data_IF_778554490458
#
_entry.id   IF_778554490458
#
_cell.length_a   1.000
_cell.length_b   1.000
_cell.length_c   1.000
_cell.angle_alpha   90.00
_cell.angle_beta   90.00
_cell.angle_gamma   90.00
#
_symmetry.space_group_name_H-M   'P 1'
#
loop_
_entity.id
_entity.type
_entity.pdbx_description
1 polymer ?
#
# COMPACT_ATOMS: atom_id res chain seq x y z
N UNK A 1 -46.21 -32.74 -24.72
CA UNK A 1 -47.40 -32.34 -25.46
C UNK A 1 -46.16 -32.09 -26.58
N UNK A 2 -46.33 -32.82 -27.79
CA UNK A 2 -46.37 -32.99 -28.60
C UNK A 2 -46.92 -31.69 -29.83
N UNK A 3 -46.81 -31.75 -30.75
CA UNK A 3 -46.00 -32.25 -31.91
C UNK A 3 -46.69 -31.56 -33.41
N UNK A 4 -45.80 -31.05 -34.26
CA UNK A 4 -45.70 -31.61 -35.62
C UNK A 4 -44.72 -31.10 -37.43
N UNK A 5 -43.90 -31.57 -37.62
CA UNK A 5 -43.51 -31.66 -38.49
C UNK A 5 -44.56 -32.21 -39.70
N UNK A 6 -44.60 -31.81 -41.26
CA UNK A 6 -44.34 -33.09 -41.67
C UNK A 6 -43.08 -32.13 -42.89
N UNK A 7 -41.85 -32.71 -43.12
CA UNK A 7 -41.66 -34.02 -44.29
C UNK A 7 -41.70 -33.27 -45.44
N UNK A 8 -40.49 -33.85 -47.12
CA UNK A 8 -40.15 -35.14 -47.26
C UNK A 8 -39.28 -34.98 -48.23
N UNK A 9 -38.39 -35.47 -48.51
CA UNK A 9 -37.83 -36.84 -49.38
C UNK A 9 -36.92 -36.85 -50.44
N UNK A 10 -36.06 -37.66 -50.69
CA UNK A 10 -35.89 -39.26 -50.53
C UNK A 10 -34.32 -39.80 -50.57
N UNK A 11 -33.93 -40.69 -50.03
CA UNK A 11 -33.41 -42.00 -50.71
C UNK A 11 -32.06 -42.33 -51.13
N UNK A 12 -31.15 -42.85 -51.63
CA UNK A 12 -30.65 -44.20 -50.76
C UNK A 12 -29.43 -44.57 -51.26
N UNK A 13 -28.52 -45.50 -50.94
CA UNK A 13 -28.37 -46.96 -50.09
C UNK A 13 -27.07 -46.90 -50.48
N UNK A 14 -25.76 -47.19 -48.96
CA UNK A 14 -26.22 -48.40 -48.13
C UNK A 14 -24.43 -49.42 -48.51
N UNK A 15 -24.06 -50.18 -48.35
CA UNK A 15 -23.04 -51.13 -48.44
C UNK A 15 -21.87 -51.04 -47.75
N UNK A 16 -20.74 -51.68 -47.11
CA UNK A 16 -20.74 -53.02 -46.16
C UNK A 16 -19.19 -52.79 -45.96
N UNK A 17 -18.93 -53.14 -44.41
CA UNK A 17 -18.11 -54.19 -43.58
C UNK A 17 -17.16 -54.62 -44.37
N UNK A 18 -16.15 -54.52 -43.22
CA UNK A 18 -14.91 -55.57 -42.91
C UNK A 18 -14.00 -55.77 -42.89
N UNK A 19 -12.75 -56.15 -42.59
CA UNK A 19 -11.30 -56.78 -42.29
C UNK A 19 -10.13 -56.70 -42.90
N UNK A 20 -9.23 -56.06 -42.00
CA UNK A 20 -8.40 -56.93 -41.34
C UNK A 20 -7.16 -57.25 -42.11
N UNK A 21 -5.59 -57.14 -42.13
CA UNK A 21 -4.72 -58.32 -41.26
C UNK A 21 -3.59 -57.22 -41.62
N UNK A 22 -2.43 -57.76 -40.71
CA UNK A 22 -1.28 -57.69 -40.36
C UNK A 22 0.19 -58.33 -41.13
N UNK A 23 1.05 -57.89 -41.22
CA UNK A 23 2.70 -58.15 -41.20
C UNK A 23 3.60 -57.53 -42.02
N UNK A 24 4.61 -57.33 -40.94
CA UNK A 24 5.74 -56.81 -41.68
C UNK A 24 6.93 -58.25 -42.42
N UNK A 25 7.70 -58.01 -43.48
CA UNK A 25 9.22 -58.09 -42.33
C UNK A 25 10.08 -56.94 -43.74
N UNK A 26 11.19 -56.18 -42.80
CA UNK A 26 12.68 -56.00 -43.10
C UNK A 26 12.93 -55.97 -44.45
N UNK A 27 14.20 -55.12 -44.95
CA UNK A 27 15.12 -55.33 -45.26
C UNK A 27 16.42 -53.86 -45.09
N UNK A 28 17.46 -53.65 -44.64
CA UNK A 28 18.29 -52.72 -44.34
C UNK A 28 19.40 -53.28 -45.37
N UNK A 29 20.31 -52.16 -45.85
CA UNK A 29 21.26 -51.90 -44.67
C UNK A 29 21.74 -49.99 -45.09
N UNK A 30 22.42 -49.96 -44.45
CA UNK A 30 23.85 -49.22 -43.61
C UNK A 30 24.10 -48.15 -44.32
N UNK A 31 24.46 -47.13 -43.68
CA UNK A 31 25.78 -46.16 -43.58
C UNK A 31 25.63 -45.07 -42.54
N UNK A 32 25.98 -45.07 -41.77
CA UNK A 32 26.23 -43.84 -40.89
C UNK A 32 27.01 -43.97 -39.58
N UNK A 33 27.59 -43.44 -39.09
CA UNK A 33 28.71 -44.37 -37.02
C UNK A 33 27.61 -43.99 -36.35
N UNK A 34 27.10 -44.97 -35.65
CA UNK A 34 26.70 -44.82 -34.36
C UNK A 34 27.91 -44.28 -33.26
N UNK A 35 27.82 -43.00 -32.80
CA UNK A 35 28.49 -43.10 -31.39
C UNK A 35 27.45 -43.24 -30.24
N UNK A 36 28.00 -44.42 -29.68
CA UNK A 36 27.85 -45.20 -28.21
C UNK A 36 28.33 -44.06 -27.43
N UNK A 37 27.63 -43.45 -26.87
CA UNK A 37 28.10 -43.47 -25.36
C UNK A 37 27.10 -42.64 -24.66
N UNK A 38 26.41 -43.62 -22.98
CA UNK A 38 25.86 -43.47 -21.63
C UNK A 38 24.65 -42.58 -21.71
N UNK A 39 23.81 -43.20 -21.91
CA UNK A 39 22.30 -42.54 -21.52
C UNK A 39 23.13 -42.12 -19.97
N UNK A 40 22.70 -41.06 -19.08
CA UNK A 40 23.07 -40.38 -17.63
C UNK A 40 21.65 -40.38 -17.78
N UNK A 41 21.26 -41.26 -17.17
CA UNK A 41 19.92 -41.43 -16.32
C UNK A 41 20.15 -40.04 -15.38
N UNK A 42 19.30 -39.38 -15.13
CA UNK A 42 19.26 -38.12 -13.69
C UNK A 42 19.85 -38.65 -12.75
N UNK A 43 21.26 -38.46 -12.37
CA UNK A 43 21.79 -38.37 -11.31
C UNK A 43 21.03 -37.62 -10.34
N UNK A 44 19.99 -37.62 -9.32
CA UNK A 44 19.53 -36.93 -8.09
C UNK A 44 21.02 -36.90 -7.64
N UNK A 45 22.05 -35.52 -8.39
CA UNK A 45 22.81 -35.47 -7.39
C UNK A 45 22.09 -34.40 -6.88
N UNK A 46 21.34 -34.54 -5.24
CA UNK A 46 21.41 -33.92 -4.60
C UNK A 46 22.37 -32.62 -4.88
N UNK A 47 21.45 -31.06 -4.95
CA UNK A 47 22.05 -29.61 -5.39
C UNK A 47 22.49 -29.14 -3.69
N UNK A 48 24.16 -30.12 -3.81
CA UNK A 48 24.53 -29.06 -2.51
C UNK A 48 24.56 -27.78 -2.68
N UNK A 49 23.77 -27.29 -2.32
CA UNK A 49 23.62 -25.39 -3.09
C UNK A 49 25.30 -25.08 -2.29
N UNK A 50 25.75 -24.73 -3.36
CA UNK A 50 27.50 -24.09 -3.27
C UNK A 50 27.19 -22.77 -2.37
N UNK A 51 28.18 -22.78 -1.44
CA UNK A 51 28.13 -21.69 -0.33
C UNK A 51 27.84 -20.08 -0.92
N UNK A 52 28.61 -20.07 -1.83
CA UNK A 52 28.79 -19.07 -3.03
C UNK A 52 27.77 -18.77 -3.66
N UNK A 53 26.89 -19.73 -4.03
CA UNK A 53 25.51 -19.89 -4.65
C UNK A 53 24.26 -19.20 -3.39
N UNK A 54 24.24 -19.82 -2.53
CA UNK A 54 23.63 -19.27 -1.01
C UNK A 54 24.29 -17.83 -0.69
N UNK A 55 25.46 -17.66 -0.55
CA UNK A 55 25.43 -16.05 -0.67
C UNK A 55 24.91 -15.24 -1.24
N UNK A 56 25.20 -15.65 -2.56
CA UNK A 56 24.83 -14.43 -3.75
C UNK A 56 22.64 -14.39 -3.68
N UNK A 57 22.11 -15.33 -3.52
CA UNK A 57 20.86 -15.39 -3.52
C UNK A 57 20.50 -14.43 -1.92
N UNK A 58 21.09 -15.28 -1.00
CA UNK A 58 21.29 -14.49 0.56
C UNK A 58 21.20 -12.82 0.25
N UNK A 59 22.38 -12.22 -0.66
CA UNK A 59 22.40 -10.58 -0.68
C UNK A 59 21.98 -10.39 -1.99
N UNK A 60 21.01 -11.17 -3.27
CA UNK A 60 20.24 -10.88 -4.23
C UNK A 60 18.76 -10.19 -3.45
N UNK A 61 18.58 -11.63 -2.32
CA UNK A 61 17.30 -10.94 -1.92
C UNK A 61 17.07 -10.15 -0.83
N UNK A 62 18.04 -9.76 0.11
CA UNK A 62 17.92 -8.74 0.40
C UNK A 62 18.49 -7.57 -0.35
N UNK A 63 18.90 -7.33 -0.93
CA UNK A 63 18.88 -6.29 -1.92
C UNK A 63 17.87 -6.05 -2.23
N UNK A 64 16.80 -6.99 -2.97
CA UNK A 64 15.67 -6.96 -3.73
C UNK A 64 14.45 -6.56 -2.41
N UNK A 65 14.83 -6.69 -0.95
CA UNK A 65 14.06 -6.72 -0.03
C UNK A 65 14.07 -4.97 0.24
N UNK A 66 15.14 -4.61 0.31
CA UNK A 66 15.22 -2.90 0.47
C UNK A 66 15.19 -2.23 -0.91
N UNK A 67 15.35 -2.74 -2.13
CA UNK A 67 14.62 -1.81 -2.85
C UNK A 67 13.16 -1.90 -3.13
N UNK A 68 12.58 -3.09 -3.08
CA UNK A 68 10.99 -3.22 -2.20
C UNK A 68 10.64 -1.82 -1.33
N UNK A 69 11.06 -2.15 0.03
CA UNK A 69 10.98 -1.19 1.21
C UNK A 69 11.32 0.33 0.59
N UNK A 70 12.26 0.18 -0.09
CA UNK A 70 12.83 2.00 -0.73
C UNK A 70 11.37 2.48 -1.56
N UNK A 71 11.10 1.83 -2.47
CA UNK A 71 9.98 1.84 -3.05
C UNK A 71 8.86 1.95 -2.33
N UNK A 72 8.75 1.36 -1.34
CA UNK A 72 6.64 1.38 -0.72
C UNK A 72 7.13 2.51 0.66
N UNK A 73 8.48 3.06 1.03
CA UNK A 73 8.46 4.03 1.88
C UNK A 73 8.49 5.23 1.10
N UNK A 74 8.96 5.40 -0.11
CA UNK A 74 8.49 6.91 -1.18
C UNK A 74 7.42 7.00 -2.04
N UNK A 75 7.16 5.75 -2.49
CA UNK A 75 6.02 5.52 -3.73
C UNK A 75 5.00 5.70 -3.11
N UNK A 76 4.26 5.78 -1.38
CA UNK A 76 3.20 5.63 -1.21
C UNK A 76 2.61 7.30 -1.01
N UNK A 77 1.71 7.59 -1.92
CA UNK A 77 1.39 8.69 -2.05
C UNK A 77 0.82 8.53 -0.79
N UNK A 78 0.94 10.29 0.07
CA UNK A 78 0.50 10.97 1.25
C UNK A 78 -1.28 10.72 1.66
N UNK A 79 -1.81 10.27 0.09
CA UNK A 79 -3.13 9.85 0.23
C UNK A 79 -3.91 8.68 0.98
N UNK A 80 -2.51 7.75 1.21
CA UNK A 80 -3.03 6.14 1.72
C UNK A 80 -2.29 5.89 3.30
N UNK A 81 -1.87 7.29 3.59
CA UNK A 81 -1.41 7.08 5.17
C UNK A 81 -2.70 7.12 6.22
N UNK A 82 -3.90 7.46 5.57
CA UNK A 82 -5.03 7.42 6.58
C UNK A 82 -5.92 6.29 6.05
N UNK A 83 -5.00 5.31 4.99
CA UNK A 83 -6.15 4.31 4.64
C UNK A 83 -5.04 2.90 5.34
N UNK A 84 -3.78 2.80 5.76
CA UNK A 84 -2.88 2.08 6.20
C UNK A 84 -3.48 1.45 7.34
N UNK A 85 -3.67 0.11 7.58
CA UNK A 85 -3.34 -0.50 8.33
C UNK A 85 -2.48 -0.02 9.69
N UNK A 86 -3.18 0.23 10.69
CA UNK A 86 -2.32 0.34 11.69
C UNK A 86 -0.31 0.67 11.30
N UNK A 87 -0.27 1.95 11.09
CA UNK A 87 1.31 2.38 10.85
C UNK A 87 2.17 3.05 12.40
N UNK A 88 3.60 3.16 12.35
CA UNK A 88 4.58 3.42 13.27
C UNK A 88 5.65 4.11 12.72
N UNK A 89 5.95 5.26 13.15
CA UNK A 89 7.22 5.72 12.35
C UNK A 89 8.09 6.46 13.48
N UNK A 90 9.21 6.19 13.64
CA UNK A 90 10.26 6.95 14.57
C UNK A 90 11.20 7.81 13.73
N UNK A 91 10.90 9.22 13.66
CA UNK A 91 11.97 9.76 13.50
C UNK A 91 12.96 10.73 14.62
N UNK A 92 14.59 10.57 14.07
CA UNK A 92 15.41 10.71 14.73
C UNK A 92 16.05 12.24 13.92
N UNK A 93 15.90 13.00 15.09
CA UNK A 93 16.59 14.62 14.36
C UNK A 93 18.24 14.94 15.00
N UNK A 94 19.18 15.19 14.47
CA UNK A 94 20.75 15.26 15.62
C UNK A 94 20.71 16.75 14.49
N UNK A 95 20.76 17.72 15.59
CA UNK A 95 21.10 19.16 15.35
C UNK A 95 22.42 19.35 15.95
N UNK A 96 23.48 19.72 15.51
CA UNK A 96 24.26 19.98 15.88
C UNK A 96 25.10 21.32 14.98
N UNK A 97 25.35 22.70 16.50
CA UNK A 97 25.70 23.92 16.51
C UNK A 97 27.37 23.80 17.78
N UNK A 98 28.31 24.49 17.05
CA UNK A 98 29.58 24.34 17.43
C UNK A 98 29.31 24.99 19.38
N UNK A 99 28.34 26.06 19.43
CA UNK A 99 28.25 26.91 20.73
C UNK A 99 27.10 25.86 21.20
N UNK A 100 26.43 24.69 20.65
CA UNK A 100 25.50 23.92 21.65
C UNK A 100 25.26 22.80 22.10
N UNK A 101 26.69 22.54 20.81
CA UNK A 101 26.69 20.51 20.30
C UNK A 101 25.61 20.18 19.92
N UNK A 102 25.49 18.72 20.23
CA UNK A 102 24.44 18.06 20.12
C UNK A 102 23.23 18.19 20.47
N UNK A 103 21.83 18.07 19.95
CA UNK A 103 20.70 18.21 20.11
C UNK A 103 20.06 17.57 19.32
N UNK A 104 19.76 15.55 20.09
CA UNK A 104 19.15 14.66 19.55
C UNK A 104 17.42 14.61 19.94
N UNK A 105 16.72 14.84 18.99
CA UNK A 105 14.95 14.96 19.17
C UNK A 105 15.28 13.35 18.61
N UNK A 106 14.26 13.23 19.37
CA UNK A 106 13.10 11.47 18.69
C UNK A 106 12.09 11.97 18.78
N UNK A 107 11.26 11.49 17.46
CA UNK A 107 9.89 11.49 17.30
C UNK A 107 9.10 10.39 16.70
N UNK A 108 7.69 10.11 17.60
CA UNK A 108 7.39 8.93 17.67
C UNK A 108 5.77 9.19 16.68
N UNK A 109 5.78 9.03 15.58
CA UNK A 109 4.27 9.07 14.42
C UNK A 109 3.64 7.92 14.88
N UNK A 110 2.08 7.87 14.63
CA UNK A 110 1.66 6.88 14.26
C UNK A 110 0.03 6.56 14.43
N UNK A 111 -0.52 5.61 13.78
CA UNK A 111 -2.21 5.43 14.05
C UNK A 111 -2.00 4.08 14.35
N UNK A 112 -2.48 3.38 14.96
CA UNK A 112 -2.99 1.80 15.78
C UNK A 112 -4.58 1.91 15.69
N UNK A 113 -4.63 1.05 14.85
CA UNK A 113 -6.68 0.68 14.69
C UNK A 113 -6.95 -0.26 16.13
N UNK A 114 -7.82 0.07 16.76
CA UNK A 114 -8.31 -0.70 18.12
C UNK A 114 -9.26 -1.60 17.88
N UNK A 115 -9.42 -2.63 16.89
CA UNK A 115 -10.68 -3.32 16.17
C UNK A 115 -11.27 -4.29 17.52
N UNK A 116 -10.07 -4.57 18.10
CA UNK A 116 -10.69 -5.05 19.22
C UNK A 116 -11.80 -4.63 19.82
N UNK A 117 -11.41 -3.57 20.56
CA UNK A 117 -12.35 -2.35 21.33
C UNK A 117 -13.47 -1.69 20.49
N UNK A 118 -13.31 -1.48 18.85
CA UNK A 118 -14.15 -0.45 18.29
C UNK A 118 -13.52 -0.04 16.73
N UNK A 119 -14.31 -0.67 15.73
CA UNK A 119 -13.62 -0.36 14.33
C UNK A 119 -13.75 1.21 14.15
N UNK A 120 -14.53 2.14 15.06
CA UNK A 120 -14.27 3.08 15.17
C UNK A 120 -13.18 4.06 15.89
N UNK A 121 -12.38 3.65 16.87
CA UNK A 121 -11.35 3.93 17.84
C UNK A 121 -9.76 3.67 17.13
N UNK A 122 -9.35 4.74 17.44
CA UNK A 122 -8.17 4.62 16.64
C UNK A 122 -6.70 5.26 18.36
N UNK A 123 -5.95 4.10 18.09
CA UNK A 123 -4.59 5.28 19.12
C UNK A 123 -3.78 6.11 17.82
N UNK A 124 -3.47 7.38 18.42
CA UNK A 124 -2.48 7.86 17.60
C UNK A 124 -1.38 8.43 18.86
N UNK A 125 -0.42 8.51 17.87
CA UNK A 125 0.88 8.68 18.30
C UNK A 125 1.41 10.15 17.71
N UNK A 126 1.91 11.24 18.64
CA UNK A 126 2.16 12.83 18.03
C UNK A 126 1.21 12.83 17.10
N UNK A 127 0.02 13.94 17.12
CA UNK A 127 -1.01 14.18 16.43
C UNK A 127 -0.71 14.47 14.88
N UNK A 128 -1.34 13.53 14.26
CA UNK A 128 -1.16 13.55 12.79
C UNK A 128 -0.63 14.56 11.70
N UNK A 129 -0.89 15.35 12.28
CA UNK A 129 -1.21 17.32 11.54
C UNK A 129 -1.13 17.87 12.27
N UNK A 130 -0.41 18.03 13.58
CA UNK A 130 0.48 19.73 14.05
C UNK A 130 1.12 20.48 13.30
N UNK A 131 1.52 19.40 12.39
CA UNK A 131 2.56 19.65 10.94
C UNK A 131 2.29 21.48 10.71
N UNK A 132 0.93 21.33 10.16
CA UNK A 132 0.84 22.68 9.03
C UNK A 132 0.78 23.84 9.77
N UNK A 133 0.57 24.33 11.01
CA UNK A 133 0.72 25.18 11.93
C UNK A 133 2.31 25.38 12.92
N UNK A 134 2.84 24.53 13.30
CA UNK A 134 3.77 24.57 14.14
C UNK A 134 5.11 25.06 13.41
N UNK A 135 5.71 25.68 14.26
CA UNK A 135 7.25 25.63 13.66
C UNK A 135 8.09 24.74 14.36
N UNK A 136 9.26 24.30 13.35
CA UNK A 136 10.10 23.74 13.92
C UNK A 136 10.55 22.79 15.15
N UNK A 137 10.94 24.17 15.83
CA UNK A 137 10.90 24.10 17.22
C UNK A 137 9.12 23.43 18.21
N UNK A 138 8.79 23.99 17.94
CA UNK A 138 7.03 23.63 18.56
C UNK A 138 7.06 21.75 18.43
N UNK A 139 7.33 21.33 17.04
CA UNK A 139 7.20 20.11 16.18
C UNK A 139 8.11 19.12 16.89
N UNK A 140 9.14 19.83 17.81
CA UNK A 140 10.44 19.39 18.14
C UNK A 140 10.10 18.68 19.93
N UNK A 141 9.16 20.08 20.28
CA UNK A 141 8.85 19.52 21.62
C UNK A 141 7.31 18.44 22.01
N UNK A 142 6.51 18.10 20.35
CA UNK A 142 5.42 18.13 20.75
C UNK A 142 5.44 15.97 20.63
N UNK A 143 5.53 15.67 21.74
CA UNK A 143 5.28 13.95 21.88
C UNK A 143 3.67 13.95 22.47
N UNK A 144 2.78 14.34 21.87
CA UNK A 144 1.54 13.52 22.40
C UNK A 144 0.86 12.54 22.05
N UNK A 145 -0.08 11.86 23.29
CA UNK A 145 -0.90 10.34 23.07
C UNK A 145 -2.09 10.70 22.99
N UNK A 146 -2.76 10.25 22.16
CA UNK A 146 -4.28 10.40 22.13
C UNK A 146 -5.46 9.27 21.37
N UNK A 147 -6.52 9.33 21.75
CA UNK A 147 -7.41 8.44 21.14
C UNK A 147 -8.46 9.53 20.15
N UNK A 148 -8.44 8.95 19.40
CA UNK A 148 -9.22 9.42 17.87
C UNK A 148 -10.61 8.66 18.41
N UNK A 149 -11.61 9.05 18.20
CA UNK A 149 -13.11 8.71 17.46
C UNK A 149 -13.85 8.95 16.45
N UNK A 150 -13.91 8.16 15.57
CA UNK A 150 -14.25 8.56 13.87
C UNK A 150 -15.66 8.09 14.10
N UNK A 151 -16.15 9.34 14.45
CA UNK A 151 -18.33 9.60 14.39
C UNK A 151 -18.75 9.20 13.03
N UNK A 152 -18.14 9.87 11.91
CA UNK A 152 -18.37 9.27 10.59
C UNK A 152 -17.08 9.23 9.51
N UNK A 153 -16.88 7.78 8.97
CA UNK A 153 -16.18 7.64 7.68
C UNK A 153 -17.01 7.55 6.82
N UNK A 154 -16.86 8.23 5.48
CA UNK A 154 -17.27 8.03 4.38
C UNK A 154 -16.59 8.40 3.10
N UNK A 155 -17.02 8.25 2.01
CA UNK A 155 -16.01 8.55 0.44
C UNK A 155 -15.44 9.95 0.23
N UNK A 156 -16.62 10.86 1.09
CA UNK A 156 -17.03 12.07 0.68
C UNK A 156 -16.53 12.90 1.96
N UNK A 157 -16.81 12.34 3.24
CA UNK A 157 -16.67 13.45 4.40
C UNK A 157 -16.38 12.20 5.70
N UNK A 158 -15.59 12.97 6.20
CA UNK A 158 -14.63 12.10 7.74
C UNK A 158 -15.12 13.12 8.77
N UNK A 159 -15.66 12.77 10.22
CA UNK A 159 -15.48 13.55 11.38
C UNK A 159 -15.29 12.93 12.22
N UNK A 160 -14.42 12.99 12.90
CA UNK A 160 -13.86 12.87 14.13
C UNK A 160 -13.36 13.79 15.43
N UNK A 161 -13.13 12.93 16.45
CA UNK A 161 -12.89 13.75 17.74
C UNK A 161 -11.51 12.94 18.38
N UNK A 162 -10.58 13.57 18.40
CA UNK A 162 -9.50 13.08 19.26
C UNK A 162 -9.33 14.10 20.48
N UNK A 163 -8.84 13.43 21.28
CA UNK A 163 -8.43 13.69 22.54
C UNK A 163 -7.19 13.18 22.99
N UNK A 164 -6.10 14.16 22.93
CA UNK A 164 -4.33 13.43 23.49
C UNK A 164 -3.94 14.46 24.17
N UNK A 165 -3.16 13.72 25.23
CA UNK A 165 -2.17 14.26 26.37
C UNK A 165 -0.84 14.19 25.63
N UNK A 166 -0.53 16.04 26.18
CA UNK A 166 0.89 15.94 25.77
C UNK A 166 1.99 15.69 27.08
N UNK A 167 3.70 15.77 27.03
CA UNK A 167 4.20 15.46 28.04
C UNK A 167 3.81 16.61 28.93
N UNK A 168 2.90 16.41 29.90
CA UNK A 168 2.79 17.34 30.70
C UNK A 168 0.85 16.54 31.56
N UNK A 169 0.34 17.94 32.31
CA UNK A 169 -1.22 16.99 32.40
C UNK A 169 -2.40 18.10 31.57
N UNK A 170 -1.64 18.38 30.53
CA UNK A 170 -2.69 19.36 29.51
C UNK A 170 -3.15 18.15 28.41
N UNK A 171 -4.75 18.06 28.75
CA UNK A 171 -5.37 17.72 27.57
C UNK A 171 -5.66 18.66 26.43
N UNK A 172 -5.53 17.52 25.13
CA UNK A 172 -5.63 18.67 23.89
C UNK A 172 -7.08 17.69 23.30
N UNK A 173 -7.80 18.47 23.89
CA UNK A 173 -9.65 17.92 22.76
C UNK A 173 -9.76 18.53 21.43
N UNK A 174 -9.90 17.83 20.66
CA UNK A 174 -9.76 18.29 19.16
C UNK A 174 -11.15 17.56 18.32
N UNK A 175 -11.46 18.28 17.30
CA UNK A 175 -12.56 18.18 16.04
C UNK A 175 -11.95 18.01 14.83
N UNK A 176 -11.56 17.24 14.01
CA UNK A 176 -11.73 17.39 12.56
C UNK A 176 -12.71 16.99 11.37
N UNK A 177 -13.00 17.67 10.73
CA UNK A 177 -14.34 17.75 9.82
C UNK A 177 -12.94 17.65 8.07
N UNK A 178 -13.99 16.48 7.53
CA UNK A 178 -12.62 16.53 6.12
C UNK A 178 -13.82 16.36 5.61
N UNK A 179 -13.95 16.94 4.11
CA UNK A 179 -14.94 16.64 3.17
C UNK A 179 -14.07 16.58 1.69
N UNK A 180 -14.27 15.98 1.16
CA UNK A 180 -13.75 15.78 -0.27
C UNK A 180 -14.63 15.13 -1.37
N UNK A 181 -14.50 16.21 -2.41
CA UNK A 181 -14.95 15.73 -3.62
C UNK A 181 -14.62 15.84 -5.13
N UNK A 182 -14.77 14.54 -5.74
CA UNK A 182 -14.45 14.22 -7.04
C UNK A 182 -15.15 15.42 -7.83
N UNK A 183 -14.52 16.10 -8.55
CA UNK A 183 -15.34 17.63 -9.64
C UNK A 183 -15.04 16.85 -10.89
N UNK A 184 -14.16 16.06 -11.31
CA UNK A 184 -14.21 15.61 -12.75
C UNK A 184 -13.60 14.25 -12.07
N UNK A 185 -13.49 13.51 -13.76
CA UNK A 185 -12.99 11.89 -13.13
C UNK A 185 -11.27 12.23 -12.72
N UNK A 186 -10.50 13.20 -13.44
CA UNK A 186 -9.18 13.57 -13.18
C UNK A 186 -8.91 14.31 -12.27
N UNK A 187 -9.88 15.34 -11.29
CA UNK A 187 -9.67 16.24 -10.56
C UNK A 187 -10.48 16.05 -8.91
N UNK A 188 -10.18 16.49 -8.03
CA UNK A 188 -10.95 16.37 -6.82
C UNK A 188 -10.11 17.61 -5.79
N UNK A 189 -11.46 17.87 -5.03
CA UNK A 189 -11.19 18.75 -4.05
C UNK A 189 -11.23 18.17 -2.58
N UNK A 190 -10.41 19.35 -1.45
CA UNK A 190 -10.18 18.71 -0.08
C UNK A 190 -10.68 19.79 0.81
N UNK A 191 -11.20 19.37 1.68
CA UNK A 191 -11.35 20.83 2.62
C UNK A 191 -11.08 20.00 3.69
N UNK A 192 -10.22 20.22 4.53
CA UNK A 192 -10.15 20.07 6.26
C UNK A 192 -10.14 20.97 6.77
N UNK A 193 -11.27 21.51 8.41
CA UNK A 193 -11.33 21.91 8.83
C UNK A 193 -10.90 21.42 10.43
N UNK A 194 -9.81 21.87 11.01
CA UNK A 194 -9.92 21.15 12.74
C UNK A 194 -10.28 22.51 13.58
N UNK A 195 -10.31 21.76 14.85
CA UNK A 195 -10.82 23.30 15.67
C UNK A 195 -10.07 21.97 17.28
N UNK A 196 -9.00 22.52 17.74
CA UNK A 196 -8.40 22.21 18.98
C UNK A 196 -8.49 23.17 19.96
N UNK A 197 -8.32 22.71 21.23
CA UNK A 197 -8.65 23.40 22.14
C UNK A 197 -6.86 23.09 22.73
N UNK A 198 -6.03 23.68 23.07
CA UNK A 198 -4.84 24.13 23.78
C UNK A 198 -4.89 24.74 25.50
N UNK A 199 -4.59 23.90 26.34
CA UNK A 199 -5.05 24.48 27.94
C UNK A 199 -4.04 25.71 28.23
N UNK A 200 -3.52 26.43 27.86
CA UNK A 200 -2.29 26.97 27.49
C UNK A 200 -2.71 28.50 26.79
N UNK A 201 -3.20 27.85 25.75
CA UNK A 201 -2.92 29.10 23.68
C UNK A 201 -4.65 29.28 23.72
N UNK A 202 -5.55 28.17 24.88
CA UNK A 202 -7.11 28.59 24.20
C UNK A 202 -7.20 27.66 22.78
N UNK A 203 -8.12 28.22 21.87
CA UNK A 203 -8.81 27.51 20.86
C UNK A 203 -8.18 27.84 19.74
N UNK A 204 -7.51 26.88 19.30
CA UNK A 204 -7.12 26.96 17.71
C UNK A 204 -7.96 26.00 16.57
N UNK A 205 -7.95 26.92 15.44
CA UNK A 205 -8.52 26.39 14.19
C UNK A 205 -7.66 26.89 13.08
N UNK A 206 -7.81 25.34 12.18
CA UNK A 206 -6.90 25.36 11.45
C UNK A 206 -7.88 24.87 9.96
N UNK A 207 -7.70 25.45 8.90
CA UNK A 207 -8.35 25.35 7.88
C UNK A 207 -7.53 25.33 6.38
N UNK A 208 -7.83 24.00 5.92
CA UNK A 208 -6.53 23.85 4.68
C UNK A 208 -7.40 23.46 4.09
N UNK A 209 -7.14 23.91 2.60
CA UNK A 209 -7.99 23.79 1.37
C UNK A 209 -7.10 22.84 0.58
N UNK A 210 -7.57 22.03 -0.51
CA UNK A 210 -6.26 21.74 -1.54
C UNK A 210 -7.52 21.45 -2.52
N UNK A 211 -7.25 21.70 -3.98
CA UNK A 211 -7.49 21.06 -5.37
C UNK A 211 -6.61 20.49 -5.79
N UNK A 212 -6.62 19.25 -6.35
CA UNK A 212 -5.97 18.68 -7.40
C UNK A 212 -6.39 18.32 -8.49
N UNK A 213 -5.81 18.68 -9.57
CA UNK A 213 -5.79 18.01 -11.36
C UNK A 213 -4.77 16.97 -11.84
N UNK A 214 -5.01 15.59 -12.21
CA UNK A 214 -4.23 14.53 -13.53
C UNK A 214 -4.18 15.69 -14.74
N UNK A 215 -2.94 16.11 -15.31
CA UNK A 215 -3.08 16.42 -16.36
C UNK A 215 -2.73 15.33 -17.40
N UNK A 216 -2.04 14.33 -16.77
CA UNK A 216 -1.60 13.19 -17.84
C UNK A 216 -1.16 12.38 -16.96
N UNK A 217 -0.07 10.99 -17.03
CA UNK A 217 0.39 9.69 -16.74
C UNK A 217 1.41 10.56 -15.85
N UNK A 218 1.99 11.56 -16.00
CA UNK A 218 3.56 11.81 -15.37
C UNK A 218 3.26 13.50 -14.70
N UNK A 219 1.75 14.22 -14.59
CA UNK A 219 1.92 15.34 -14.43
C UNK A 219 0.43 15.47 -13.60
N UNK A 220 0.81 16.36 -12.39
CA UNK A 220 -0.41 16.52 -11.39
C UNK A 220 -0.12 17.93 -11.38
N UNK A 221 -1.29 19.06 -10.99
CA UNK A 221 -1.44 20.04 -10.59
C UNK A 221 -1.80 19.92 -8.92
N UNK A 222 -1.52 20.47 -8.36
CA UNK A 222 -1.87 20.73 -6.52
C UNK A 222 -1.82 22.17 -6.40
N UNK A 223 -3.29 22.37 -6.20
CA UNK A 223 -3.28 24.24 -5.70
C UNK A 223 -3.41 23.91 -3.48
N UNK A 224 -3.18 24.36 -3.19
CA UNK A 224 -3.58 24.70 -1.88
C UNK A 224 -3.23 26.05 -0.99
N UNK A 225 -3.98 25.90 -0.11
CA UNK A 225 -3.71 27.20 1.00
C UNK A 225 -4.23 26.59 2.23
N UNK A 226 -3.33 27.65 3.19
CA UNK A 226 -3.95 27.10 4.92
C UNK A 226 -4.17 28.47 5.52
N UNK A 227 -5.25 28.25 6.87
CA UNK A 227 -5.62 28.73 7.59
C UNK A 227 -5.46 28.99 8.77
N UNK A 228 -5.04 29.82 9.73
CA UNK A 228 -5.11 29.82 11.53
C UNK A 228 -5.48 30.69 11.88
N UNK A 229 -6.31 30.11 13.37
CA UNK A 229 -6.89 31.18 14.48
C UNK A 229 -6.24 30.61 15.36
N UNK A 230 -5.97 31.71 16.35
CA UNK A 230 -5.69 31.54 17.57
C UNK A 230 -6.34 32.40 18.70
#
# INVERSE_FOLDING_TARGET
>A
MFAALPARSETSDSDEVQRQTAVSPAEAPADAPQLKESSVAPQEEGEEKHWVDSSHEYATNRAQDLVQWMDDFFGAPVRDAERADSFVRAIFLDDWDQRDGHDLKVRLRGQVDLPKISERIDLVFSGEESEQTLTEEERAQENDVGVRFNFRDSRRTRLDATLSVRSGPALLPGVRFRYQQPLTDNSWARVTQRLQYHTEDGYRSLTNFEANRILDDKSLIRWGGEGALS
#
